data_IF_025997201268
#
_entry.id   IF_025997201268
#
_cell.length_a   1.000
_cell.length_b   1.000
_cell.length_c   1.000
_cell.angle_alpha   90.00
_cell.angle_beta   90.00
_cell.angle_gamma   90.00
#
_symmetry.space_group_name_H-M   'P 1'
#
loop_
_entity.id
_entity.type
_entity.pdbx_description
1 polymer ?
#
# COMPACT_ATOMS: atom_id res chain seq x y z
N UNK A 1 -15.00 17.35 2.40
CA UNK A 1 -14.34 18.50 1.33
C UNK A 1 -12.98 17.99 0.78
N UNK A 2 -12.18 18.74 1.72
CA UNK A 2 -11.27 18.21 1.41
C UNK A 2 -10.29 16.87 1.20
N UNK A 3 -10.51 16.47 2.02
CA UNK A 3 -10.51 14.68 2.52
C UNK A 3 -10.84 14.03 1.76
N UNK A 4 -11.95 14.28 1.13
CA UNK A 4 -12.73 13.58 0.20
C UNK A 4 -11.72 13.59 -1.75
N UNK A 5 -11.56 14.61 -1.48
CA UNK A 5 -10.64 14.74 -2.73
C UNK A 5 -9.28 14.06 -2.92
N UNK A 6 -8.72 14.23 -1.33
CA UNK A 6 -7.44 13.58 -1.29
C UNK A 6 -7.89 12.00 -1.20
N UNK A 7 -8.75 11.54 -0.90
CA UNK A 7 -9.21 10.31 -0.89
C UNK A 7 -9.24 9.25 -2.04
N UNK A 8 -9.84 10.37 -2.94
CA UNK A 8 -10.14 10.25 -4.55
C UNK A 8 -8.42 9.94 -5.09
N UNK A 9 -7.55 11.05 -4.57
CA UNK A 9 -6.03 10.86 -5.54
C UNK A 9 -5.32 9.31 -5.12
N UNK A 10 -5.62 9.26 -3.67
CA UNK A 10 -5.23 7.67 -3.58
C UNK A 10 -5.89 6.77 -4.29
N UNK A 11 -7.36 6.85 -4.44
CA UNK A 11 -7.66 5.42 -5.37
C UNK A 11 -7.26 5.17 -6.07
N UNK A 12 -7.10 6.48 -7.03
CA UNK A 12 -6.85 6.60 -8.78
C UNK A 12 -5.04 5.96 -8.57
N UNK A 13 -4.08 6.41 -7.62
CA UNK A 13 -2.65 5.58 -7.88
C UNK A 13 -3.00 3.98 -7.34
N UNK A 14 -3.97 4.30 -6.06
CA UNK A 14 -3.73 2.60 -6.33
C UNK A 14 -4.52 1.75 -7.34
N UNK A 15 -5.76 2.45 -8.39
CA UNK A 15 -6.26 2.04 -9.11
C UNK A 15 -5.45 1.32 -10.52
N UNK A 16 -4.14 2.44 -10.68
CA UNK A 16 -3.23 2.22 -11.57
C UNK A 16 -2.35 1.36 -11.53
N UNK A 17 -2.07 1.12 -9.79
CA UNK A 17 -0.92 0.24 -9.43
C UNK A 17 -1.65 -1.35 -9.69
N UNK A 18 -2.88 -1.24 -9.20
CA UNK A 18 -3.75 -2.59 -9.51
C UNK A 18 -3.54 -3.03 -10.80
N UNK A 19 -4.16 -1.98 -12.04
CA UNK A 19 -4.16 -1.91 -13.22
C UNK A 19 -2.83 -2.52 -14.12
N UNK A 20 -1.93 -1.88 -13.75
CA UNK A 20 -0.15 -1.46 -14.23
C UNK A 20 0.43 -2.50 -13.16
N UNK A 21 0.39 -2.92 -12.19
CA UNK A 21 1.14 -3.43 -11.51
C UNK A 21 2.85 -3.87 -11.69
N UNK A 22 3.65 -4.08 -12.91
CA UNK A 22 4.58 -4.68 -13.65
C UNK A 22 5.35 -2.98 -14.27
N UNK A 23 3.98 -2.27 -14.97
CA UNK A 23 5.08 -0.89 -14.97
C UNK A 23 4.77 0.07 -14.13
N UNK A 24 5.78 0.19 -13.40
CA UNK A 24 6.38 1.34 -12.20
C UNK A 24 6.48 2.42 -13.03
N UNK A 25 6.52 2.58 -14.36
CA UNK A 25 6.90 4.49 -14.76
C UNK A 25 5.07 4.61 -14.88
N UNK A 26 4.31 4.19 -14.84
CA UNK A 26 2.93 4.60 -15.58
C UNK A 26 2.53 4.84 -13.75
N UNK A 27 2.45 4.02 -12.20
CA UNK A 27 2.20 4.35 -11.12
C UNK A 27 2.93 5.72 -11.07
N UNK A 28 4.44 5.64 -11.31
CA UNK A 28 5.29 6.68 -10.64
C UNK A 28 4.55 7.65 -11.33
N UNK A 29 4.13 7.93 -12.49
CA UNK A 29 3.34 9.30 -13.51
C UNK A 29 2.24 9.75 -12.75
N UNK A 30 1.59 8.48 -11.98
CA UNK A 30 0.32 8.90 -11.51
C UNK A 30 0.72 10.09 -10.39
N UNK A 31 1.33 9.24 -9.06
CA UNK A 31 2.02 10.29 -8.14
C UNK A 31 2.86 11.25 -8.45
N UNK A 32 3.12 11.54 -9.58
CA UNK A 32 4.01 12.59 -9.90
C UNK A 32 2.64 13.91 -10.08
N UNK A 33 2.07 13.44 -10.90
CA UNK A 33 0.62 13.75 -11.58
C UNK A 33 0.04 14.98 -10.13
N UNK A 34 -0.05 14.31 -8.87
CA UNK A 34 -1.00 15.12 -7.38
C UNK A 34 0.17 15.00 -6.97
N UNK A 35 1.60 15.11 -7.09
CA UNK A 35 2.56 15.60 -5.91
C UNK A 35 3.91 17.05 -6.68
N UNK A 36 3.18 17.89 -7.45
CA UNK A 36 3.83 18.81 -8.48
C UNK A 36 4.33 20.19 -7.03
N UNK A 37 3.91 19.86 -5.71
CA UNK A 37 4.31 20.54 -4.25
C UNK A 37 4.87 19.77 -3.48
N UNK A 38 5.44 19.96 -2.08
CA UNK A 38 5.47 19.81 -0.67
C UNK A 38 3.86 19.36 -0.09
N UNK A 39 3.31 20.55 -0.27
CA UNK A 39 1.84 20.36 0.77
C UNK A 39 1.09 19.54 -0.77
N UNK A 40 1.29 19.20 -1.92
CA UNK A 40 0.65 18.19 -2.58
C UNK A 40 1.06 16.49 -2.24
N UNK A 41 1.91 16.81 -1.84
CA UNK A 41 2.76 15.24 -1.48
C UNK A 41 2.17 15.08 0.18
N UNK A 42 1.62 15.72 1.29
CA UNK A 42 1.37 15.38 2.04
C UNK A 42 -0.46 15.45 1.64
N UNK A 43 -0.93 15.84 0.76
CA UNK A 43 -2.40 15.80 0.67
C UNK A 43 -2.79 14.02 0.17
N UNK A 44 -1.63 13.34 -0.82
CA UNK A 44 -1.61 12.12 -1.44
C UNK A 44 -1.75 11.27 -0.19
N UNK A 45 -0.36 11.03 0.64
CA UNK A 45 -0.01 10.61 1.97
C UNK A 45 -1.67 11.10 2.52
N UNK A 46 -2.38 11.85 3.11
CA UNK A 46 -3.55 11.55 3.75
C UNK A 46 -4.26 10.71 3.38
N UNK A 47 -4.51 11.36 1.77
CA UNK A 47 -5.94 10.68 0.98
C UNK A 47 -5.56 8.87 0.80
N UNK A 48 -3.81 8.19 1.10
CA UNK A 48 -3.60 7.08 1.40
C UNK A 48 -4.16 6.01 2.76
N UNK A 49 -3.54 7.41 3.86
CA UNK A 49 -4.20 7.06 5.03
C UNK A 49 -5.62 6.68 5.12
N UNK A 50 -6.06 7.91 4.56
CA UNK A 50 -8.08 7.44 4.31
C UNK A 50 -8.55 6.06 3.89
N UNK A 51 -7.79 6.56 3.15
CA UNK A 51 -8.33 4.58 1.93
C UNK A 51 -7.85 3.46 2.91
N UNK A 52 -6.62 3.69 3.41
CA UNK A 52 -6.38 2.42 4.42
C UNK A 52 -7.35 2.37 5.45
N UNK A 53 -7.73 3.58 6.17
CA UNK A 53 -8.48 3.24 7.09
C UNK A 53 -9.81 2.86 6.85
N UNK A 54 -10.91 3.06 5.63
CA UNK A 54 -11.85 2.35 4.71
C UNK A 54 -11.80 1.17 4.67
N UNK A 55 -10.37 0.48 3.91
CA UNK A 55 -10.04 -0.49 3.63
C UNK A 55 -10.13 -1.56 4.94
N UNK A 56 -9.39 -1.17 5.93
CA UNK A 56 -9.24 -1.75 7.35
C UNK A 56 -10.59 -1.61 8.18
N UNK A 57 -11.73 -0.69 7.96
CA UNK A 57 -12.71 -1.00 8.45
C UNK A 57 -13.57 -1.85 7.78
N UNK A 58 -13.54 -2.24 6.03
CA UNK A 58 -14.00 -2.74 5.67
C UNK A 58 -13.68 -4.42 5.97
N UNK A 59 -12.21 -4.49 6.31
CA UNK A 59 -11.65 -5.91 7.06
C UNK A 59 -12.49 -6.26 8.22
N UNK A 60 -12.82 -5.36 8.96
CA UNK A 60 -13.21 -5.17 9.58
C UNK A 60 -15.02 -6.19 9.95
N UNK A 61 -15.44 -5.39 8.73
CA UNK A 61 -16.82 -6.15 9.15
C UNK A 61 -16.64 -7.49 8.11
N UNK A 62 -15.83 -7.63 7.54
CA UNK A 62 -15.86 -9.12 6.50
C UNK A 62 -14.90 -10.11 7.39
N UNK A 63 -14.19 -10.11 8.21
CA UNK A 63 -13.51 -10.87 8.90
C UNK A 63 -13.88 -11.18 10.91
N UNK A 64 -15.04 -10.03 10.77
CA UNK A 64 -15.34 -9.98 12.60
C UNK A 64 -13.96 -9.93 13.46
N UNK A 65 -12.87 -9.02 13.16
CA UNK A 65 -11.91 -8.98 13.64
C UNK A 65 -11.62 -7.78 14.13
N UNK A 66 -11.49 -7.33 15.23
CA UNK A 66 -10.63 -5.52 15.49
C UNK A 66 -9.80 -5.54 14.29
N UNK A 67 -9.83 -3.74 14.06
CA UNK A 67 -8.73 -3.01 13.35
C UNK A 67 -7.05 -3.60 14.02
N UNK A 68 -6.93 -3.61 14.94
CA UNK A 68 -5.49 -4.00 15.84
C UNK A 68 -5.54 -5.14 15.55
N UNK A 69 -6.21 -6.39 15.71
CA UNK A 69 -5.93 -7.91 15.47
C UNK A 69 -5.60 -7.85 13.43
N UNK A 70 -6.19 -7.24 13.29
CA UNK A 70 -5.97 -7.80 11.42
C UNK A 70 -4.73 -6.99 11.53
N UNK A 71 -3.78 -5.40 11.77
CA UNK A 71 -2.57 -5.01 11.66
C UNK A 71 -1.59 -5.66 12.28
N UNK A 72 -2.44 -6.32 13.40
CA UNK A 72 -1.13 -7.43 14.18
C UNK A 72 -0.59 -9.09 12.95
N UNK A 73 -1.93 -9.10 12.17
CA UNK A 73 -1.76 -10.45 11.43
C UNK A 73 -0.94 -9.43 9.76
N UNK A 74 -1.13 -8.56 9.65
CA UNK A 74 -0.35 -8.75 8.41
C UNK A 74 1.01 -7.82 8.76
N UNK A 75 1.50 -7.76 10.05
CA UNK A 75 2.46 -7.38 10.49
C UNK A 75 3.29 -8.87 10.57
N UNK A 76 2.84 -10.15 11.02
CA UNK A 76 3.47 -11.18 10.80
C UNK A 76 3.53 -11.73 9.64
N UNK A 77 2.93 -11.27 8.97
CA UNK A 77 2.80 -12.11 7.70
C UNK A 77 4.00 -11.44 7.04
N UNK A 78 4.33 -10.27 7.01
CA UNK A 78 5.47 -9.03 6.43
C UNK A 78 6.75 -9.94 6.56
N UNK A 79 6.89 -9.55 8.21
CA UNK A 79 8.05 -9.90 8.85
C UNK A 79 8.62 -11.38 8.61
N UNK A 80 7.35 -12.47 8.08
CA UNK A 80 7.62 -13.77 7.49
C UNK A 80 7.92 -13.68 6.30
N UNK A 81 8.03 -12.88 5.52
CA UNK A 81 8.37 -13.04 3.98
C UNK A 81 9.86 -12.22 3.94
N UNK A 82 9.56 -11.58 5.06
CA UNK A 82 11.69 -10.75 4.83
C UNK A 82 13.00 -12.37 5.56
N UNK A 83 12.24 -13.11 6.24
CA UNK A 83 13.04 -13.84 6.90
C UNK A 83 13.00 -15.53 5.92
N UNK A 84 12.96 -15.63 4.57
CA UNK A 84 12.69 -16.71 3.58
C UNK A 84 14.12 -16.73 3.07
N UNK A 85 15.08 -16.98 4.04
CA UNK A 85 16.62 -17.83 3.57
C UNK A 85 16.53 -18.04 1.96
N UNK A 86 17.28 -17.24 1.43
CA UNK A 86 17.91 -17.39 -0.09
C UNK A 86 18.56 -18.70 -0.49
N UNK A 87 17.46 -19.62 -0.72
CA UNK A 87 18.19 -20.93 -0.60
C UNK A 87 18.50 -20.97 -1.87
N UNK A 88 19.47 -20.21 -2.63
CA UNK A 88 20.14 -20.50 -3.97
C UNK A 88 21.91 -20.31 -3.96
N UNK A 89 22.03 -19.99 -2.78
CA UNK A 89 23.69 -20.63 -2.77
C UNK A 89 24.05 -22.18 -2.70
N UNK A 90 24.18 -22.78 -3.53
CA UNK A 90 24.56 -24.13 -3.76
C UNK A 90 26.10 -23.47 -3.49
N UNK A 91 26.93 -24.35 -2.58
CA UNK A 91 28.20 -24.17 -2.45
C UNK A 91 28.84 -25.29 -3.39
N UNK A 92 29.88 -24.97 -4.20
CA UNK A 92 30.77 -25.96 -5.55
C UNK A 92 31.67 -27.19 -3.90
N UNK A 93 30.88 -28.02 -3.98
CA UNK A 93 31.84 -28.84 -2.86
C UNK A 93 33.01 -29.55 -4.02
N UNK A 94 34.52 -29.99 -3.28
CA UNK A 94 35.34 -30.43 -3.53
C UNK A 94 36.25 -30.08 -4.29
#
# INVERSE_FOLDING_TARGET
MADDEKTRWAIDVMTAWVEHGHDGDFVHQRIADYVPTADSRNGLITGLVNLFGLLLMGMEVTTGRNAHEILQTIARTVSRHEHLPDSTRLEPGS
#
